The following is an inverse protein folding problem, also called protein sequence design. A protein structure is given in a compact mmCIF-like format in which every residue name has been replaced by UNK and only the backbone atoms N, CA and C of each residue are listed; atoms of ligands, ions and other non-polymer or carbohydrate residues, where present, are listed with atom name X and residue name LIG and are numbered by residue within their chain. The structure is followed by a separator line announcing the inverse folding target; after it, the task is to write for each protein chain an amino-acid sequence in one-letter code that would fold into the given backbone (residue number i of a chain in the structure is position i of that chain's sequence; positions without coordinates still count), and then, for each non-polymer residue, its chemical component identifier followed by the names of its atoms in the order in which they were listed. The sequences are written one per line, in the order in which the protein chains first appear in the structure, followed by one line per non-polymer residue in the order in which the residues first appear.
data_IF_716158349812
#
_entry.id   IF_716158349812
#
_cell.length_a   1.000
_cell.length_b   1.000
_cell.length_c   1.000
_cell.angle_alpha   90.00
_cell.angle_beta   90.00
_cell.angle_gamma   90.00
#
_symmetry.space_group_name_H-M   'P 1'
#
loop_
_entity.id
_entity.type
_entity.pdbx_description
1 polymer ?
#
# COMPACT_ATOMS: atom_id res chain seq x y z
N UNK A 1 14.43 -2.75 4.38
CA UNK A 1 14.10 -2.90 6.01
C UNK A 1 13.41 -3.84 6.05
N UNK A 2 12.06 -4.02 5.21
CA UNK A 2 11.40 -5.09 5.25
C UNK A 2 11.94 -6.50 4.87
N UNK A 3 12.65 -7.11 3.85
CA UNK A 3 13.75 -7.99 3.90
C UNK A 3 14.22 -8.36 4.81
N UNK A 4 15.15 -7.35 5.34
CA UNK A 4 15.77 -7.60 6.87
C UNK A 4 14.73 -8.21 8.31
N UNK A 5 13.83 -7.56 8.12
CA UNK A 5 12.88 -7.85 9.22
C UNK A 5 12.65 -9.35 9.58
N UNK A 6 12.54 -9.53 7.81
CA UNK A 6 12.09 -11.12 7.74
C UNK A 6 13.03 -11.89 7.52
N UNK A 7 14.16 -11.62 7.68
CA UNK A 7 15.56 -12.73 7.44
C UNK A 7 15.38 -13.46 7.78
N UNK A 8 15.01 -14.11 9.08
CA UNK A 8 15.02 -15.39 9.90
C UNK A 8 13.72 -16.19 9.59
N UNK A 9 12.62 -15.97 8.72
CA UNK A 9 10.97 -16.39 8.52
C UNK A 9 11.32 -17.46 7.28
N UNK A 10 12.10 -17.45 6.23
CA UNK A 10 12.00 -17.77 5.38
C UNK A 10 11.18 -19.30 4.77
N UNK A 11 10.77 -19.94 6.04
CA UNK A 11 10.21 -20.98 6.20
C UNK A 11 8.73 -21.20 5.80
N UNK A 12 8.20 -19.90 6.45
CA UNK A 12 6.87 -19.47 6.28
C UNK A 12 6.44 -17.97 5.64
N UNK A 13 7.79 -16.97 5.80
CA UNK A 13 7.07 -15.99 4.62
C UNK A 13 7.81 -16.06 3.34
N UNK A 14 7.35 -15.55 2.38
CA UNK A 14 7.81 -15.32 0.41
C UNK A 14 7.85 -13.61 1.06
N UNK A 15 8.77 -13.29 0.21
CA UNK A 15 8.44 -11.09 0.11
C UNK A 15 8.60 -11.37 -1.81
N UNK A 16 7.70 -10.79 -2.29
CA UNK A 16 8.45 -10.25 -3.63
C UNK A 16 8.22 -8.93 -3.36
N UNK A 17 9.27 -8.35 -4.38
CA UNK A 17 9.33 -6.82 -4.70
C UNK A 17 9.72 -6.42 -5.60
N UNK A 18 8.35 -6.11 -6.42
CA UNK A 18 8.21 -4.70 -7.47
C UNK A 18 8.76 -3.82 -7.29
N UNK A 19 10.06 -3.80 -8.22
CA UNK A 19 10.56 -2.23 -7.96
C UNK A 19 11.29 -1.85 -9.68
N UNK A 20 10.87 -2.07 -10.48
CA UNK A 20 10.72 -2.23 -12.02
C UNK A 20 9.88 -0.94 -12.38
N UNK A 21 9.86 -0.16 -12.41
CA UNK A 21 9.17 1.81 -12.94
C UNK A 21 8.36 1.53 -13.79
N UNK A 22 8.78 0.72 -15.08
CA UNK A 22 7.70 -0.01 -16.09
C UNK A 22 6.76 -0.71 -15.72
N UNK A 23 7.31 -1.82 -14.95
CA UNK A 23 6.10 -2.87 -14.13
C UNK A 23 5.19 -2.25 -13.36
N UNK A 24 5.76 -1.27 -13.03
CA UNK A 24 4.86 -0.20 -11.91
C UNK A 24 4.04 0.25 -12.61
N UNK A 25 4.21 1.16 -13.16
CA UNK A 25 3.34 1.90 -14.40
C UNK A 25 2.07 0.90 -14.89
N UNK A 26 2.67 -0.36 -15.57
CA UNK A 26 1.96 -1.31 -16.27
C UNK A 26 0.38 -1.92 -15.19
N UNK A 27 1.58 -2.36 -14.01
CA UNK A 27 0.27 -3.65 -13.45
C UNK A 27 -0.03 -2.14 -11.90
N UNK A 28 0.12 -1.07 -11.70
CA UNK A 28 0.04 -0.20 -10.48
C UNK A 28 -0.22 1.61 -10.96
N UNK A 29 -0.83 1.64 -12.54
CA UNK A 29 -0.68 2.78 -12.83
C UNK A 29 -1.02 4.14 -12.15
N UNK A 30 -1.66 3.87 -11.00
CA UNK A 30 -2.50 5.26 -10.26
C UNK A 30 -1.44 5.25 -9.40
N UNK A 31 -0.51 4.47 -8.68
CA UNK A 31 0.58 4.53 -7.51
C UNK A 31 1.88 4.84 -7.99
N UNK A 32 1.85 4.24 -9.89
CA UNK A 32 3.02 4.89 -10.84
C UNK A 32 2.59 6.52 -10.54
N UNK A 33 1.58 7.00 -10.95
CA UNK A 33 1.18 8.53 -11.06
C UNK A 33 1.54 9.65 -9.62
N UNK A 34 1.16 8.71 -8.66
CA UNK A 34 1.50 9.35 -7.27
C UNK A 34 2.98 9.41 -6.91
N UNK A 35 3.52 8.46 -7.69
CA UNK A 35 5.11 8.61 -7.44
C UNK A 35 5.95 9.41 -8.11
N UNK A 36 5.33 9.90 -9.57
CA UNK A 36 5.77 10.67 -10.55
C UNK A 36 6.60 11.49 -10.27
N UNK A 37 6.61 12.53 -9.96
CA UNK A 37 7.50 14.13 -9.72
C UNK A 37 8.85 12.77 -8.22
N UNK A 38 8.75 11.40 -7.74
CA UNK A 38 9.55 11.67 -6.73
C UNK A 38 10.80 10.48 -7.05
N UNK A 39 10.27 9.71 -8.59
CA UNK A 39 10.82 8.35 -9.54
C UNK A 39 12.41 9.24 -9.90
N UNK A 40 12.69 10.02 -9.92
CA UNK A 40 13.89 11.06 -10.16
C UNK A 40 15.16 10.83 -9.19
N UNK A 41 14.33 10.55 -7.87
CA UNK A 41 15.37 10.39 -6.81
C UNK A 41 15.53 8.64 -6.37
N UNK A 42 16.59 8.02 -6.68
CA UNK A 42 16.60 6.69 -6.16
C UNK A 42 15.75 5.85 -5.31
N UNK A 43 16.44 6.91 -4.22
CA UNK A 43 15.68 6.55 -3.08
C UNK A 43 14.32 6.58 -2.24
N UNK A 44 13.64 7.52 -2.96
CA UNK A 44 12.00 7.17 -3.11
C UNK A 44 11.18 6.98 -4.39
N UNK A 45 12.09 6.02 -5.36
CA UNK A 45 11.26 5.76 -6.21
C UNK A 45 10.09 4.43 -5.46
N UNK A 46 9.27 4.51 -6.33
CA UNK A 46 8.31 3.61 -5.64
C UNK A 46 8.40 1.73 -5.52
N UNK A 47 7.51 1.01 -4.58
CA UNK A 47 7.71 -0.40 -4.40
C UNK A 47 6.31 -0.45 -4.29
N UNK A 48 6.25 -1.64 -4.75
CA UNK A 48 5.00 -2.89 -4.48
C UNK A 48 5.80 -3.78 -4.26
N UNK A 49 5.56 -3.76 -2.41
CA UNK A 49 5.76 -5.29 -1.25
C UNK A 49 4.64 -6.50 -1.73
N UNK A 50 4.75 -7.24 -1.81
CA UNK A 50 4.13 -8.90 -1.36
C UNK A 50 4.55 -9.39 -0.42
N UNK A 51 3.99 -9.69 0.42
CA UNK A 51 4.25 -10.31 1.53
C UNK A 51 3.23 -11.65 1.80
N UNK A 52 3.59 -12.92 1.90
CA UNK A 52 2.31 -14.07 2.06
C UNK A 52 3.22 -15.02 3.07
N UNK A 53 2.37 -14.85 3.91
CA UNK A 53 1.95 -15.80 5.22
C UNK A 53 1.69 -17.41 4.85
N UNK A 54 2.59 -18.27 5.00
CA UNK A 54 1.85 -19.78 5.10
C UNK A 54 2.02 -20.66 6.12
N UNK A 55 0.98 -20.91 6.71
CA UNK A 55 0.83 -22.41 7.74
C UNK A 55 1.45 -23.37 7.08
N UNK A 56 1.94 -23.87 8.27
CA UNK A 56 3.05 -25.09 7.82
C UNK A 56 2.61 -26.34 7.99
N UNK A 57 0.79 -26.07 7.95
CA UNK A 57 0.03 -27.15 7.68
C UNK A 57 -1.32 -26.74 6.96
N UNK A 58 -1.27 -26.97 5.67
CA UNK A 58 -1.76 -26.48 4.34
C UNK A 58 -3.47 -26.70 5.14
N UNK A 59 -3.42 -28.35 5.18
CA UNK A 59 -5.10 -28.52 5.35
C UNK A 59 -6.02 -28.08 6.59
N UNK A 60 -4.91 -27.46 7.44
CA UNK A 60 -5.91 -26.57 8.32
C UNK A 60 -6.28 -25.10 8.11
N UNK A 61 -6.05 -24.65 7.17
CA UNK A 61 -6.11 -23.43 6.92
C UNK A 61 -7.49 -23.30 6.35
N UNK A 62 -8.11 -22.40 6.89
CA UNK A 62 -9.69 -22.16 6.97
C UNK A 62 -10.01 -20.95 6.23
N UNK A 63 -9.25 -20.00 6.33
CA UNK A 63 -9.34 -18.39 5.45
C UNK A 63 -7.85 -17.83 5.34
N UNK A 64 -8.43 -16.93 4.34
CA UNK A 64 -7.25 -16.25 3.57
C UNK A 64 -7.60 -14.80 3.55
N UNK A 65 -7.18 -13.74 4.52
CA UNK A 65 -6.73 -12.46 4.83
C UNK A 65 -5.46 -12.13 3.72
N UNK A 66 -6.56 -10.67 3.57
CA UNK A 66 -5.73 -10.30 1.92
C UNK A 66 -5.96 -8.87 2.58
N UNK A 67 -4.56 -8.28 3.09
CA UNK A 67 -4.51 -7.09 3.38
C UNK A 67 -3.57 -5.77 2.30
N UNK A 68 -3.89 -4.63 2.47
CA UNK A 68 -3.49 -3.84 1.76
C UNK A 68 -3.06 -2.20 2.41
N UNK A 69 -1.89 -2.11 2.51
CA UNK A 69 -1.67 -1.05 3.22
C UNK A 69 -1.01 0.21 2.73
N UNK A 70 -1.67 1.55 2.89
CA UNK A 70 -1.31 2.89 2.09
C UNK A 70 0.39 3.10 2.84
N UNK A 71 1.16 2.80 1.74
CA UNK A 71 2.72 2.98 2.13
C UNK A 71 3.07 4.23 1.66
N UNK A 72 2.86 5.87 1.68
CA UNK A 72 2.96 7.21 1.21
C UNK A 72 3.94 7.44 2.49
N UNK A 73 5.03 6.97 2.07
CA UNK A 73 6.53 7.16 2.98
C UNK A 73 6.85 8.81 3.65
N UNK A 74 6.39 9.79 2.79
CA UNK A 74 5.88 11.07 2.87
C UNK A 74 5.05 11.55 2.10
N UNK A 75 4.34 12.70 2.61
CA UNK A 75 3.32 13.02 1.97
C UNK A 75 3.51 14.53 2.30
N UNK A 76 3.55 15.08 0.73
CA UNK A 76 4.08 16.94 0.50
C UNK A 76 2.23 17.21 0.29
N UNK A 77 1.52 16.65 -0.08
CA UNK A 77 0.23 16.54 -1.06
C UNK A 77 0.04 17.33 -2.70
N UNK A 78 1.64 16.88 -3.46
CA UNK A 78 1.86 16.68 -4.58
C UNK A 78 1.56 18.33 -5.38
N UNK A 79 0.69 18.45 -6.10
CA UNK A 79 0.27 19.92 -7.14
C UNK A 79 -0.33 20.75 -5.91
N UNK A 80 -1.00 19.58 -5.46
CA UNK A 80 -2.10 20.51 -4.22
C UNK A 80 -2.11 20.70 -2.78
N UNK A 81 -0.69 21.60 -2.73
CA UNK A 81 0.19 21.14 -1.94
C UNK A 81 -0.22 21.53 0.05
N UNK A 82 0.14 20.70 0.84
CA UNK A 82 -0.29 21.23 2.17
C UNK A 82 0.29 22.37 2.41
N UNK A 83 -0.34 23.09 2.82
CA UNK A 83 0.08 24.36 3.40
C UNK A 83 -0.30 24.92 5.05
N UNK A 84 -0.19 25.41 5.29
CA UNK A 84 -0.49 26.36 7.05
C UNK A 84 0.15 24.75 8.53
N UNK A 85 1.33 24.57 7.74
CA UNK A 85 2.36 23.44 8.64
C UNK A 85 1.61 21.88 8.61
N UNK A 86 0.62 21.60 8.01
CA UNK A 86 0.10 20.32 7.95
C UNK A 86 0.48 19.58 7.12
N UNK A 87 2.20 19.84 6.29
CA UNK A 87 2.96 18.69 6.25
C UNK A 87 3.83 18.15 7.41
N UNK A 88 4.31 18.93 8.33
CA UNK A 88 4.78 17.93 9.88
C UNK A 88 4.21 16.88 9.93
N UNK A 89 4.77 15.50 10.04
CA UNK A 89 4.55 14.49 10.69
C UNK A 89 3.56 13.83 9.36
N UNK A 90 3.90 13.93 8.63
CA UNK A 90 3.47 13.02 7.06
C UNK A 90 4.67 12.02 6.38
N UNK A 91 5.21 11.77 7.38
CA UNK A 91 6.00 10.90 7.31
C UNK A 91 5.47 9.67 8.16
N UNK A 92 4.57 9.57 8.90
CA UNK A 92 3.22 8.52 9.46
C UNK A 92 2.05 8.09 8.19
N UNK A 93 2.35 8.40 7.29
CA UNK A 93 1.52 8.25 6.01
C UNK A 93 1.60 6.84 5.52
N UNK A 94 2.47 6.25 5.94
CA UNK A 94 2.92 4.76 5.90
C UNK A 94 2.91 3.99 6.73
N UNK A 95 2.25 4.46 8.01
CA UNK A 95 1.65 3.76 8.98
C UNK A 95 0.65 2.39 8.49
N UNK A 96 -0.55 2.48 7.49
CA UNK A 96 -1.39 1.18 6.97
C UNK A 96 -0.45 0.25 6.41
N UNK A 97 0.72 0.54 5.63
CA UNK A 97 1.73 -0.62 5.32
C UNK A 97 2.66 -1.28 6.25
N UNK A 98 2.80 -0.12 7.34
CA UNK A 98 3.87 -0.47 8.72
C UNK A 98 2.76 -1.89 9.51
N UNK A 99 1.87 -1.17 10.06
CA UNK A 99 1.06 -2.38 10.02
C UNK A 99 0.58 -3.83 9.82
N UNK A 100 -0.16 -3.77 8.18
CA UNK A 100 0.65 -5.04 7.76
C UNK A 100 1.73 -6.03 7.58
N UNK A 101 2.98 -5.21 7.57
CA UNK A 101 4.03 -5.30 7.92
C UNK A 101 4.32 -6.30 9.06
N UNK A 102 3.96 -5.30 10.59
CA UNK A 102 3.88 -6.02 11.73
C UNK A 102 2.99 -7.01 11.61
N UNK A 103 1.50 -6.78 10.93
CA UNK A 103 0.81 -8.61 11.15
C UNK A 103 1.33 -9.16 11.06
N UNK A 104 1.78 -9.04 9.46
CA UNK A 104 2.69 -10.60 8.98
C UNK A 104 3.85 -11.30 10.03
N UNK A 105 4.85 -10.03 9.87
CA UNK A 105 5.39 -10.27 11.16
C UNK A 105 5.14 -11.35 12.60
N UNK A 106 3.80 -11.02 13.02
CA UNK A 106 3.41 -11.58 14.07
C UNK A 106 2.59 -12.78 13.59
N UNK A 107 1.99 -13.44 12.74
CA UNK A 107 2.04 -14.22 11.97
C UNK A 107 3.30 -15.48 11.23
N UNK A 108 4.66 -14.56 11.36
CA UNK A 108 5.83 -15.19 11.04
C UNK A 108 6.11 -16.04 12.32
N UNK A 109 5.96 -15.48 13.77
CA UNK A 109 6.48 -15.64 14.79
C UNK A 109 5.45 -16.47 15.56
N UNK A 110 4.41 -16.33 15.24
CA UNK A 110 3.21 -17.14 15.93
C UNK A 110 2.58 -18.33 15.49
N UNK A 111 2.49 -18.33 13.74
CA UNK A 111 2.17 -19.58 13.38
C UNK A 111 0.95 -20.17 13.33
N UNK A 112 -0.15 -18.96 13.32
CA UNK A 112 -1.95 -19.32 12.95
C UNK A 112 -2.02 -20.83 12.20
N UNK A 113 -2.49 -22.04 12.61
CA UNK A 113 -2.32 -22.84 11.53
C UNK A 113 -4.10 -22.32 10.63
N UNK A 114 -4.89 -21.76 10.76
CA UNK A 114 -5.52 -21.90 10.12
C UNK A 114 -6.22 -20.48 9.07
N UNK A 115 -4.86 -19.83 9.22
CA UNK A 115 -4.36 -18.73 8.31
C UNK A 115 -3.44 -18.68 7.20
N UNK A 116 -4.20 -18.17 6.40
CA UNK A 116 -3.31 -17.70 4.93
C UNK A 116 -3.41 -16.34 5.06
N UNK A 117 -2.17 -15.54 5.13
CA UNK A 117 -2.31 -14.43 4.89
C UNK A 117 -0.90 -13.44 3.92
N UNK A 118 -1.59 -12.54 2.95
CA UNK A 118 -1.46 -12.13 1.83
C UNK A 118 -1.77 -10.58 2.11
N UNK A 119 0.16 -9.81 2.37
CA UNK A 119 -0.21 -8.82 2.21
C UNK A 119 0.38 -7.55 1.27
N UNK A 120 0.03 -6.60 0.48
CA UNK A 120 0.55 -5.42 -0.36
C UNK A 120 1.12 -4.32 0.27
N UNK A 121 1.96 -3.75 0.41
CA UNK A 121 2.62 -2.49 1.35
C UNK A 121 2.87 -1.80 -0.31
N UNK A 122 2.00 -0.84 -0.61
CA UNK A 122 1.98 0.25 -1.21
C UNK A 122 2.92 1.24 -1.19
N UNK A 123 4.13 1.19 -1.36
CA UNK A 123 5.42 2.23 -0.91
C UNK A 123 5.86 2.87 -2.23
N UNK A 124 5.17 4.56 -1.81
CA UNK A 124 5.57 5.38 -2.98
C UNK A 124 6.00 7.26 -1.65
N UNK A 125 6.34 8.00 -2.40
CA UNK A 125 6.35 9.15 -2.20
C UNK A 125 4.88 10.06 -2.87
N UNK A 126 4.64 10.99 -1.99
CA UNK A 126 4.24 11.85 -3.05
C UNK A 126 4.55 13.39 -2.75
N UNK A 127 5.60 13.72 -4.07
CA UNK A 127 6.32 14.74 -4.37
C UNK A 127 5.61 16.05 -4.86
N UNK A 128 5.71 16.97 -5.11
CA UNK A 128 5.49 17.69 -5.91
C UNK A 128 7.07 18.57 -6.40
N UNK A 129 7.19 18.41 -7.78
CA UNK A 129 7.71 18.35 -9.15
C UNK A 129 7.49 18.76 -10.24
N UNK A 130 8.39 18.74 -11.24
CA UNK A 130 7.92 18.78 -12.80
C UNK A 130 7.03 17.93 -13.40
N UNK A 131 7.11 16.81 -13.02
CA UNK A 131 6.65 15.87 -13.47
C UNK A 131 5.70 15.14 -12.65
N UNK A 132 4.96 15.82 -11.14
CA UNK A 132 3.82 15.74 -10.76
C UNK A 132 2.29 15.62 -11.48
N UNK A 133 1.90 14.00 -11.02
CA UNK A 133 0.12 14.18 -10.97
C UNK A 133 -0.54 15.99 -10.93
N UNK A 134 -1.26 16.09 -11.78
CA UNK A 134 -2.02 17.16 -11.25
C UNK A 134 -4.09 16.92 -11.15
N UNK A 135 -4.17 17.91 -10.62
CA UNK A 135 -5.85 18.11 -10.77
C UNK A 135 -6.14 18.22 -11.99
N UNK A 136 -7.32 17.38 -12.18
CA UNK A 136 -7.92 17.13 -13.66
C UNK A 136 -7.47 16.75 -14.28
N UNK A 137 -5.93 15.62 -14.60
CA UNK A 137 -5.71 14.93 -15.03
C UNK A 137 -6.47 13.18 -15.33
N UNK A 138 -6.46 12.73 -16.19
CA UNK A 138 -7.47 11.74 -16.27
C UNK A 138 -6.54 9.89 -16.26
N UNK A 139 -6.24 9.59 -15.06
CA UNK A 139 -5.52 8.40 -14.87
C UNK A 139 -6.12 7.02 -15.34
N UNK A 140 -5.91 5.55 -15.82
CA UNK A 140 -6.40 4.92 -16.53
C UNK A 140 -5.99 3.54 -15.01
N UNK A 141 -6.48 3.37 -14.34
CA UNK A 141 -6.55 2.14 -13.11
C UNK A 141 -6.20 0.99 -13.87
N UNK A 142 -5.54 0.30 -13.65
CA UNK A 142 -5.42 -1.47 -13.32
C UNK A 142 -6.83 -2.46 -14.25
N UNK A 143 -8.12 -1.25 -13.38
CA UNK A 143 -9.03 -1.95 -13.60
C UNK A 143 -10.06 -1.61 -14.73
N UNK A 144 -9.60 -0.98 -15.70
CA UNK A 144 -9.45 -0.50 -16.90
C UNK A 144 -10.56 1.20 -17.22
N UNK A 145 -10.90 1.11 -15.77
CA UNK A 145 -11.72 2.82 -15.44
C UNK A 145 -10.61 3.96 -14.96
N UNK A 146 -11.03 5.12 -16.14
CA UNK A 146 -10.47 6.38 -15.71
C UNK A 146 -11.32 6.81 -14.29
N UNK A 147 -10.21 7.73 -13.76
CA UNK A 147 -9.91 8.52 -12.81
C UNK A 147 -9.76 9.57 -12.75
N UNK A 148 -11.09 10.77 -12.62
CA UNK A 148 -10.54 12.04 -12.77
C UNK A 148 -9.88 12.66 -11.65
N UNK A 149 -8.73 12.68 -11.39
CA UNK A 149 -7.75 13.37 -9.83
C UNK A 149 -8.46 14.97 -9.97
N UNK A 150 -9.08 15.14 -9.03
CA UNK A 150 -9.93 16.26 -8.21
C UNK A 150 -8.92 17.08 -7.20
N UNK A 151 -8.12 16.42 -6.62
CA UNK A 151 -7.00 16.72 -5.83
C UNK A 151 -5.89 15.61 -5.53
N UNK A 152 -4.76 16.22 -5.66
CA UNK A 152 -3.40 15.29 -5.28
C UNK A 152 -2.81 14.59 -3.70
N UNK A 153 -3.63 15.88 -2.77
CA UNK A 153 -3.18 15.61 -1.34
C UNK A 153 -4.86 14.81 -1.14
N UNK A 154 -5.47 13.88 -2.14
CA UNK A 154 -6.08 12.28 -1.36
C UNK A 154 -5.28 10.99 -2.67
N UNK A 155 -4.10 11.11 -2.45
CA UNK A 155 -3.13 10.20 -3.08
C UNK A 155 -3.43 9.25 -2.61
N UNK A 156 -3.86 8.46 -1.18
CA UNK A 156 -3.59 7.32 -0.48
C UNK A 156 -4.29 6.01 -1.51
N UNK A 157 -5.52 7.08 -1.78
CA UNK A 157 -6.63 6.03 -2.24
C UNK A 157 -6.16 5.54 -3.26
N UNK A 158 -5.34 6.43 -4.49
CA UNK A 158 -5.03 6.21 -5.69
C UNK A 158 -3.90 5.25 -5.28
N UNK A 159 -2.45 5.10 -4.99
CA UNK A 159 -1.81 4.24 -3.98
C UNK A 159 -1.86 3.19 -4.05
N UNK A 160 -3.57 2.81 -3.46
CA UNK A 160 -3.56 1.79 -2.75
C UNK A 160 -5.11 0.86 -3.84
N UNK A 161 -5.16 1.73 -4.88
CA UNK A 161 -6.53 1.32 -5.67
C UNK A 161 -6.65 -0.30 -6.35
N UNK A 162 -5.44 0.18 -7.35
CA UNK A 162 -4.82 -0.99 -7.88
C UNK A 162 -4.22 -2.73 -7.24
N UNK A 163 -3.86 -2.17 -6.20
CA UNK A 163 -3.48 -3.33 -5.50
C UNK A 163 -4.54 -3.99 -4.70
N UNK A 164 -5.81 -3.26 -4.65
CA UNK A 164 -7.05 -3.72 -3.93
C UNK A 164 -7.66 -4.45 -5.19
N UNK A 165 -7.68 -3.92 -6.57
CA UNK A 165 -8.12 -4.65 -7.18
C UNK A 165 -7.24 -6.13 -7.90
N UNK A 166 -5.72 -6.21 -7.86
CA UNK A 166 -5.42 -6.83 -7.90
C UNK A 166 -5.57 -8.10 -6.82
N UNK A 167 -5.57 -7.34 -5.08
CA UNK A 167 -6.50 -8.42 -4.15
C UNK A 167 -7.94 -8.94 -4.82
N UNK A 168 -8.65 -8.31 -5.40
CA UNK A 168 -10.12 -8.86 -5.63
C UNK A 168 -9.81 -10.06 -6.78
N UNK A 169 -8.57 -10.19 -7.81
CA UNK A 169 -8.79 -10.80 -8.40
C UNK A 169 -7.65 -12.07 -8.09
N UNK A 170 -6.81 -11.83 -7.38
CA UNK A 170 -6.18 -13.00 -6.78
C UNK A 170 -7.52 -14.01 -5.88
N UNK A 171 -7.92 -13.42 -5.00
CA UNK A 171 -9.43 -13.46 -4.00
C UNK A 171 -10.50 -14.81 -4.91
N UNK A 172 -10.04 -14.80 -6.05
CA UNK A 172 -11.04 -15.77 -6.12
C UNK A 172 -10.17 -17.01 -6.69
N UNK A 173 -8.95 -17.52 -6.05
CA UNK A 173 -8.06 -18.50 -6.13
C UNK A 173 -8.11 -19.19 -4.51
N UNK A 174 -8.63 -17.90 -3.72
CA UNK A 174 -8.29 -18.10 -2.47
C UNK A 174 -9.74 -18.63 -1.08
N UNK A 175 -9.24 -19.60 -0.45
CA UNK A 175 -10.25 -20.13 0.44
C UNK A 175 -10.59 -18.91 1.58
N UNK A 176 -12.32 -18.52 1.25
CA UNK A 176 -12.85 -17.69 2.62
C UNK A 176 -11.92 -16.45 2.64
N UNK A 177 -11.74 -15.98 1.05
CA UNK A 177 -11.08 -14.28 1.08
C UNK A 177 -11.69 -13.14 2.04
N UNK A 178 -10.92 -12.45 2.56
CA UNK A 178 -11.12 -11.40 3.50
C UNK A 178 -10.05 -10.39 3.08
N UNK A 179 -10.90 -9.18 2.54
CA UNK A 179 -9.60 -7.87 1.81
C UNK A 179 -10.07 -7.24 2.93
N UNK A 180 -8.90 -6.61 3.26
CA UNK A 180 -8.80 -5.33 4.30
C UNK A 180 -7.54 -4.19 3.59
N UNK A 181 -8.61 -3.04 4.24
CA UNK A 181 -7.15 -1.75 3.78
C UNK A 181 -7.12 -1.21 4.96
N UNK A 182 -5.62 -0.57 5.07
CA UNK A 182 -5.05 0.20 6.06
C UNK A 182 -4.34 0.78 5.99
N UNK A 183 -4.83 2.40 6.17
CA UNK A 183 -4.25 3.66 6.15
C UNK A 183 -4.63 4.92 6.61
N UNK A 184 -3.68 5.11 7.14
CA UNK A 184 -3.62 6.67 7.12
C UNK A 184 -5.08 7.95 6.49
N UNK A 185 -6.08 7.40 6.09
CA UNK A 185 -6.28 7.98 4.55
C UNK A 185 -7.12 9.68 5.01
N UNK A 186 -7.31 9.67 6.16
CA UNK A 186 -8.20 11.04 6.11
C UNK A 186 -8.37 11.94 7.13
N UNK A 187 -7.85 12.97 7.63
CA UNK A 187 -8.13 13.96 7.93
C UNK A 187 -9.58 13.97 9.26
N UNK A 188 -10.80 13.94 8.41
CA UNK A 188 -11.98 13.63 8.08
C UNK A 188 -12.35 12.39 9.57
N UNK A 189 -11.54 11.22 9.39
CA UNK A 189 -12.04 10.11 10.00
C UNK A 189 -11.49 10.49 11.88
N UNK A 190 -10.20 11.23 11.78
CA UNK A 190 -9.55 12.05 13.12
C UNK A 190 -10.63 13.15 13.49
N UNK A 191 -10.95 13.57 12.92
CA UNK A 191 -11.94 14.91 13.28
C UNK A 191 -13.64 13.94 13.85
N UNK A 192 -14.02 12.83 13.39
CA UNK A 192 -15.32 12.35 13.82
C UNK A 192 -14.87 11.41 15.10
N UNK A 193 -13.97 10.74 15.16
CA UNK A 193 -13.64 9.97 16.09
C UNK A 193 -12.50 10.30 16.95
N UNK A 194 -11.75 11.38 16.94
CA UNK A 194 -10.81 11.71 17.73
C UNK A 194 -8.91 11.00 17.18
N UNK A 195 -8.30 11.47 18.46
CA UNK A 195 -7.03 11.29 18.11
C UNK A 195 -6.38 9.55 18.16
N UNK A 196 -7.15 9.04 18.81
CA UNK A 196 -7.23 7.40 19.20
C UNK A 196 -8.27 6.30 19.05
N UNK A 197 -8.64 6.26 17.97
CA UNK A 197 -9.86 5.56 17.68
C UNK A 197 -9.06 4.86 16.48
N UNK A 198 -9.06 3.62 16.66
CA UNK A 198 -8.91 2.39 15.59
C UNK A 198 -9.58 2.59 14.18
#
# INVERSE_FOLDING_TARGET
YVKKSFADDHNNITIKVTEDEEVIAQEYPLLAAVSRAANRIDRHKARVVEIEYKSSNPTRVTETLMLVGKGVTYDTGGADIKISGKMAGMARDKCGAAAVAGFLKACSILKPPHLKVIGILCLCRNSVGEDSYVSDELLISRSGKTVRVTNTDAEGRLAMADSVFKMSELALKELNPHIYTIATLTGHARACYGNYTA
#
